data_IF_538453281258
#
_entry.id   IF_538453281258
#
_cell.length_a   1.000
_cell.length_b   1.000
_cell.length_c   1.000
_cell.angle_alpha   90.00
_cell.angle_beta   90.00
_cell.angle_gamma   90.00
#
_symmetry.space_group_name_H-M   'P 1'
#
loop_
_entity.id
_entity.type
_entity.pdbx_description
1 polymer ?
#
# COMPACT_ATOMS: atom_id res chain seq x y z
N UNK A 1 25.61 -51.62 55.82
CA UNK A 1 24.17 -51.04 55.11
C UNK A 1 24.35 -49.76 54.54
N UNK A 2 24.62 -49.57 53.31
CA UNK A 2 25.32 -48.41 52.77
C UNK A 2 24.17 -47.63 52.18
N UNK A 3 23.30 -46.72 52.79
CA UNK A 3 22.49 -45.74 52.30
C UNK A 3 23.34 -44.81 50.92
N UNK A 4 22.61 -44.89 49.71
CA UNK A 4 22.96 -44.11 48.73
C UNK A 4 21.95 -43.31 48.52
N UNK A 5 23.12 -42.01 49.04
CA UNK A 5 21.72 -41.11 48.71
C UNK A 5 21.93 -39.80 47.54
N UNK A 6 21.12 -40.15 46.25
CA UNK A 6 20.65 -39.94 44.79
C UNK A 6 20.41 -38.17 45.16
N UNK A 7 21.71 -37.60 45.13
CA UNK A 7 21.41 -36.31 44.83
C UNK A 7 21.15 -35.98 43.27
N UNK A 8 19.83 -35.39 43.26
CA UNK A 8 19.34 -34.66 42.04
C UNK A 8 19.30 -33.70 42.04
N UNK A 9 20.37 -33.15 41.07
CA UNK A 9 21.12 -31.76 40.30
C UNK A 9 19.57 -31.45 40.05
N UNK A 10 18.93 -30.69 40.12
CA UNK A 10 17.75 -29.92 38.95
C UNK A 10 18.69 -28.84 38.66
N UNK A 11 18.85 -28.88 37.32
CA UNK A 11 19.59 -27.86 36.40
C UNK A 11 18.49 -26.76 36.50
N UNK A 12 18.24 -25.19 36.46
CA UNK A 12 17.56 -24.57 35.83
C UNK A 12 17.96 -24.47 34.46
N UNK A 13 17.04 -24.55 33.60
CA UNK A 13 16.99 -24.13 32.60
C UNK A 13 16.36 -22.63 32.23
N UNK A 14 17.70 -21.96 32.28
CA UNK A 14 18.14 -20.79 31.70
C UNK A 14 17.22 -20.65 30.22
N UNK A 15 15.73 -20.56 30.02
CA UNK A 15 15.17 -20.06 28.78
C UNK A 15 15.11 -18.59 28.26
N UNK A 16 16.88 -18.57 27.55
CA UNK A 16 16.74 -17.14 26.80
C UNK A 16 15.82 -16.86 26.19
N UNK A 17 14.79 -16.27 26.90
CA UNK A 17 14.02 -15.16 25.86
C UNK A 17 14.89 -14.38 24.94
N UNK A 18 15.41 -14.69 23.83
CA UNK A 18 15.64 -14.20 22.65
C UNK A 18 14.55 -12.90 22.08
N UNK A 19 14.44 -11.84 22.63
CA UNK A 19 13.77 -10.97 22.40
C UNK A 19 13.88 -10.48 20.85
N UNK A 20 13.20 -11.53 19.92
CA UNK A 20 13.35 -11.22 18.68
C UNK A 20 12.49 -9.95 18.74
N UNK A 21 13.14 -8.53 17.84
CA UNK A 21 12.92 -7.32 17.94
C UNK A 21 11.85 -7.69 16.39
N UNK A 22 10.99 -7.91 16.29
CA UNK A 22 10.29 -8.37 14.55
C UNK A 22 10.30 -7.12 14.00
N UNK A 23 10.73 -6.41 13.13
CA UNK A 23 10.59 -5.33 12.91
C UNK A 23 8.98 -5.09 12.06
N UNK A 24 8.26 -4.24 12.47
CA UNK A 24 6.58 -3.76 12.58
C UNK A 24 6.47 -4.20 10.86
N UNK A 25 5.93 -5.66 10.71
CA UNK A 25 5.83 -5.67 9.19
C UNK A 25 4.27 -5.46 8.86
N UNK A 26 4.15 -4.38 7.70
CA UNK A 26 3.02 -3.63 7.27
C UNK A 26 1.97 -4.25 8.02
N UNK A 27 0.78 -3.93 8.45
CA UNK A 27 -0.33 -4.51 8.95
C UNK A 27 -1.17 -4.83 7.72
N UNK A 28 -1.61 -6.37 7.96
CA UNK A 28 -2.76 -6.45 7.07
C UNK A 28 -3.51 -5.61 6.43
N UNK A 29 -4.16 -5.15 5.18
CA UNK A 29 -4.76 -4.06 4.81
C UNK A 29 -6.05 -4.46 4.45
N UNK A 30 -7.41 -4.65 5.55
CA UNK A 30 -8.63 -4.69 5.60
C UNK A 30 -9.11 -4.36 3.82
N UNK A 31 -9.90 -5.37 3.52
CA UNK A 31 -11.16 -4.70 2.21
C UNK A 31 -12.33 -3.43 2.79
N UNK A 32 -12.26 -3.28 3.99
CA UNK A 32 -13.51 -2.71 4.21
C UNK A 32 -13.32 -0.70 4.00
N UNK A 33 -12.61 -0.36 3.17
CA UNK A 33 -12.42 0.93 2.24
C UNK A 33 -13.58 1.16 1.33
N UNK A 34 -14.61 1.85 1.60
CA UNK A 34 -15.83 2.15 0.21
C UNK A 34 -14.59 3.15 -0.52
N UNK A 35 -14.83 2.10 -1.84
CA UNK A 35 -13.90 2.80 -3.09
C UNK A 35 -15.07 3.42 -3.86
N UNK A 36 -14.69 4.59 -4.08
CA UNK A 36 -15.88 5.41 -4.94
C UNK A 36 -15.62 4.33 -6.67
N UNK A 37 -17.22 4.16 -6.46
CA UNK A 37 -17.80 3.22 -7.73
C UNK A 37 -17.04 3.64 -8.93
N UNK A 38 -16.39 5.21 -9.19
CA UNK A 38 -15.71 5.65 -10.47
C UNK A 38 -14.13 5.80 -10.66
N UNK A 39 -13.64 4.80 -9.15
CA UNK A 39 -12.23 5.21 -9.46
C UNK A 39 -11.07 4.29 -10.21
N UNK A 40 -10.78 4.39 -10.84
CA UNK A 40 -9.98 3.69 -12.61
C UNK A 40 -11.25 2.83 -12.72
N UNK A 41 -12.24 3.39 -12.98
CA UNK A 41 -12.98 2.69 -13.72
C UNK A 41 -13.07 2.79 -15.49
N UNK A 42 -13.59 2.13 -15.97
CA UNK A 42 -13.92 2.06 -17.88
C UNK A 42 -14.69 1.35 -17.92
N UNK A 43 -15.34 2.08 -19.38
CA UNK A 43 -16.09 1.19 -20.12
C UNK A 43 -15.42 -0.15 -20.84
N UNK A 44 -14.46 -0.41 -20.58
CA UNK A 44 -13.51 -1.51 -21.50
C UNK A 44 -13.65 -2.54 -20.64
N UNK A 45 -14.80 -3.21 -20.47
CA UNK A 45 -14.74 -4.75 -19.46
C UNK A 45 -13.66 -6.01 -18.93
N UNK A 46 -12.79 -5.72 -20.14
CA UNK A 46 -11.75 -6.49 -20.15
C UNK A 46 -10.41 -6.17 -18.75
N UNK A 47 -10.51 -4.80 -18.71
CA UNK A 47 -9.62 -3.51 -17.76
C UNK A 47 -10.23 -3.86 -16.40
N UNK A 48 -11.55 -3.59 -16.34
CA UNK A 48 -12.34 -3.85 -15.46
C UNK A 48 -12.00 -5.37 -14.59
N UNK A 49 -12.32 -5.91 -14.86
CA UNK A 49 -12.45 -7.25 -14.75
C UNK A 49 -10.93 -8.02 -14.27
N UNK A 50 -10.02 -7.13 -15.37
CA UNK A 50 -8.39 -7.31 -14.29
C UNK A 50 -8.02 -6.88 -13.39
N UNK A 51 -8.43 -5.15 -13.28
CA UNK A 51 -8.54 -4.41 -11.53
C UNK A 51 -9.01 -5.09 -10.72
N UNK A 52 -10.39 -5.76 -10.97
CA UNK A 52 -11.37 -6.03 -9.75
C UNK A 52 -11.21 -8.24 -9.67
N UNK A 53 -10.02 -8.06 -10.44
CA UNK A 53 -9.41 -9.29 -10.10
C UNK A 53 -8.09 -9.49 -8.88
N UNK A 54 -8.86 -10.57 -7.77
CA UNK A 54 -7.77 -10.06 -6.75
C UNK A 54 -6.19 -10.70 -6.25
N UNK A 55 -5.63 -10.11 -5.80
CA UNK A 55 -4.16 -10.30 -5.51
C UNK A 55 -3.37 -10.83 -4.30
N UNK A 56 -2.20 -11.16 -4.33
CA UNK A 56 -1.51 -11.00 -3.23
C UNK A 56 -0.17 -10.21 -3.34
N UNK A 57 0.09 -9.20 -2.76
CA UNK A 57 1.13 -8.02 -2.48
C UNK A 57 2.00 -8.43 -1.02
N UNK A 58 3.37 -8.35 -1.02
CA UNK A 58 3.54 -7.08 0.15
C UNK A 58 4.80 -6.31 0.04
N UNK A 59 4.92 -5.35 0.47
CA UNK A 59 5.61 -4.00 -0.09
C UNK A 59 5.98 -3.70 1.51
N UNK A 60 7.65 -3.83 1.26
CA UNK A 60 8.12 -2.95 2.59
C UNK A 60 9.07 -2.03 2.23
N UNK A 61 8.32 -0.93 2.04
CA UNK A 61 8.86 0.54 1.96
C UNK A 61 9.32 0.34 0.21
N UNK A 62 8.51 0.02 -0.23
CA UNK A 62 8.69 -0.36 -1.55
C UNK A 62 8.66 1.13 -2.37
N UNK A 63 9.52 2.19 -3.23
CA UNK A 63 9.16 2.88 -3.85
C UNK A 63 7.77 2.99 -5.07
N UNK A 64 6.95 3.76 -5.13
CA UNK A 64 5.90 3.95 -5.93
C UNK A 64 6.12 3.21 -7.10
N UNK A 65 6.94 4.19 -8.26
CA UNK A 65 7.18 3.70 -9.32
C UNK A 65 7.27 2.22 -9.74
N UNK A 66 8.39 1.96 -8.79
CA UNK A 66 8.71 0.30 -8.67
C UNK A 66 7.27 -0.25 -8.01
N UNK A 67 6.16 -0.31 -7.80
CA UNK A 67 5.23 -0.86 -8.25
C UNK A 67 4.27 -0.69 -9.17
N UNK A 68 4.57 0.04 -10.01
CA UNK A 68 3.89 0.23 -11.49
C UNK A 68 4.97 -0.52 -12.41
N UNK A 69 6.13 -0.90 -12.07
CA UNK A 69 7.01 -1.50 -13.18
C UNK A 69 7.09 -3.10 -12.72
N UNK A 70 6.30 -3.04 -11.82
CA UNK A 70 6.30 -4.67 -10.94
C UNK A 70 4.76 -6.00 -11.30
N UNK A 71 4.97 -6.82 -11.12
CA UNK A 71 3.60 -7.35 -10.87
C UNK A 71 2.87 -7.08 -9.38
N UNK A 72 1.48 -6.71 -9.60
CA UNK A 72 0.89 -7.05 -10.27
C UNK A 72 -0.10 -6.07 -11.11
N UNK A 73 0.98 -5.23 -10.98
CA UNK A 73 0.82 -3.60 -12.02
C UNK A 73 1.14 -3.46 -13.45
N UNK A 74 1.85 -4.11 -13.87
CA UNK A 74 3.25 -3.78 -14.92
C UNK A 74 2.36 -3.96 -16.63
N UNK A 75 0.96 -4.24 -16.41
CA UNK A 75 0.22 -4.02 -17.51
C UNK A 75 -0.34 -2.40 -17.03
N UNK A 76 -0.18 -1.70 -16.25
CA UNK A 76 -0.72 -0.51 -15.84
C UNK A 76 0.06 0.25 -16.32
N UNK A 77 0.04 1.19 -17.62
CA UNK A 77 0.67 2.66 -18.14
C UNK A 77 0.76 3.65 -17.00
N UNK A 78 1.79 4.39 -16.46
CA UNK A 78 1.45 5.25 -15.20
C UNK A 78 2.22 6.90 -15.60
N UNK A 79 1.16 7.99 -15.42
CA UNK A 79 2.82 8.95 -15.43
C UNK A 79 2.18 10.05 -14.42
N UNK A 80 3.49 10.26 -13.95
CA UNK A 80 3.77 11.52 -12.68
C UNK A 80 3.06 12.88 -13.38
N UNK A 81 1.98 13.25 -13.09
CA UNK A 81 2.09 15.06 -13.63
C UNK A 81 2.75 15.74 -13.32
N UNK A 82 3.02 16.00 -11.93
CA UNK A 82 4.30 16.21 -11.30
C UNK A 82 4.82 15.28 -10.13
N UNK A 83 6.24 14.97 -11.00
CA UNK A 83 7.06 13.92 -9.86
C UNK A 83 7.35 14.74 -8.75
N UNK A 84 7.34 14.11 -7.71
CA UNK A 84 7.50 14.34 -6.47
C UNK A 84 9.00 13.87 -6.26
N UNK A 85 9.70 15.08 -5.64
CA UNK A 85 11.24 15.32 -5.13
C UNK A 85 11.13 13.93 -4.61
N UNK A 86 10.77 13.21 -3.87
CA UNK A 86 11.12 11.92 -3.13
C UNK A 86 9.69 11.12 -3.57
N UNK A 87 10.25 9.87 -4.17
CA UNK A 87 9.00 8.84 -4.19
C UNK A 87 8.64 8.29 -2.92
N UNK A 88 7.18 8.30 -2.91
CA UNK A 88 6.82 7.86 -1.92
C UNK A 88 6.99 6.32 -1.74
N UNK A 89 7.18 6.34 -0.21
CA UNK A 89 7.41 4.54 -0.27
C UNK A 89 6.33 4.36 0.69
N UNK A 90 6.24 2.55 -0.08
CA UNK A 90 4.45 1.84 0.54
C UNK A 90 5.01 0.54 1.23
N UNK A 91 4.37 0.48 2.57
CA UNK A 91 4.17 -0.74 3.44
C UNK A 91 2.88 -1.09 3.25
N UNK A 92 2.67 -2.58 2.45
CA UNK A 92 1.25 -3.21 2.76
C UNK A 92 1.30 -4.64 2.46
N UNK A 93 0.69 -5.35 3.40
CA UNK A 93 0.94 -6.87 3.49
C UNK A 93 -0.91 -6.79 2.66
N UNK A 94 -1.34 -7.33 1.83
CA UNK A 94 -2.46 -7.52 0.97
C UNK A 94 -2.79 -9.07 0.95
N UNK A 95 -3.71 -9.48 0.91
CA UNK A 95 -4.06 -11.11 0.54
C UNK A 95 -5.32 -10.66 0.10
N UNK A 96 -6.10 -11.31 -0.92
CA UNK A 96 -7.27 -11.33 -1.88
C UNK A 96 -7.97 -10.20 -1.96
N UNK A 97 -7.17 -8.85 -1.95
CA UNK A 97 -7.61 -7.31 -1.93
C UNK A 97 -7.39 -7.07 -3.87
N UNK A 98 -8.47 -6.99 -4.51
CA UNK A 98 -8.53 -6.04 -5.63
C UNK A 98 -6.94 -5.17 -5.90
N UNK A 99 -6.68 -5.18 -7.37
CA UNK A 99 -5.97 -4.17 -8.11
C UNK A 99 -6.41 -2.64 -7.47
N UNK A 100 -8.05 -2.78 -7.57
CA UNK A 100 -8.29 -1.81 -7.39
C UNK A 100 -8.45 -1.21 -5.91
N UNK A 101 -9.10 -1.88 -5.19
CA UNK A 101 -8.28 -1.83 -4.09
C UNK A 101 -7.04 -1.53 -3.31
N UNK A 102 -6.23 -2.11 -3.74
CA UNK A 102 -5.02 -1.77 -3.58
C UNK A 102 -4.57 -0.61 -3.93
N UNK A 103 -4.70 0.50 -5.12
CA UNK A 103 -4.71 1.69 -6.02
C UNK A 103 -5.13 2.51 -4.96
N UNK A 104 -6.02 1.89 -4.40
CA UNK A 104 -7.05 3.11 -3.72
C UNK A 104 -6.46 3.20 -2.61
N UNK A 105 -5.90 2.31 -1.53
CA UNK A 105 -5.71 2.47 -0.53
C UNK A 105 -4.21 3.33 -0.41
N UNK A 106 -3.10 2.61 -1.54
CA UNK A 106 -2.16 3.51 -1.57
C UNK A 106 -1.82 5.23 -1.99
N UNK A 107 -3.04 5.07 -2.63
CA UNK A 107 -3.43 6.69 -3.30
C UNK A 107 -3.84 7.41 -1.94
N UNK A 108 -4.60 6.43 -0.93
CA UNK A 108 -5.32 7.35 -0.13
C UNK A 108 -4.07 7.52 1.05
N UNK A 109 -3.19 6.41 1.82
CA UNK A 109 -2.48 6.67 2.63
C UNK A 109 -1.24 7.32 2.02
N UNK A 110 -0.98 7.81 0.63
CA UNK A 110 0.32 9.15 0.34
C UNK A 110 -0.65 10.17 -0.09
N UNK A 111 -1.80 10.13 0.53
CA UNK A 111 -2.57 11.89 -0.05
C UNK A 111 -2.46 11.85 -1.87
N UNK A 112 -2.42 11.01 -2.14
CA UNK A 112 -2.19 11.20 -3.86
C UNK A 112 -3.40 10.87 -4.58
N UNK A 113 -3.87 11.19 -5.62
CA UNK A 113 -4.85 11.52 -6.40
C UNK A 113 -4.64 10.80 -7.85
N UNK A 114 -5.59 9.63 -7.69
CA UNK A 114 -5.08 8.98 -9.32
C UNK A 114 -6.51 8.89 -10.15
N UNK A 115 -6.46 9.31 -11.51
CA UNK A 115 -7.16 9.62 -12.65
C UNK A 115 -6.83 8.43 -13.57
N UNK A 116 -7.94 7.78 -14.02
CA UNK A 116 -7.05 6.60 -15.62
C UNK A 116 -7.87 7.94 -16.36
N UNK A 117 -6.88 7.89 -17.56
CA UNK A 117 -6.98 8.38 -18.92
C UNK A 117 -7.41 7.43 -19.61
N UNK A 118 -8.38 7.98 -20.53
CA UNK A 118 -9.17 6.93 -21.67
C UNK A 118 -9.07 7.09 -23.01
N UNK A 119 -8.64 6.62 -23.96
CA UNK A 119 -8.48 6.69 -25.40
C UNK A 119 -10.12 7.00 -25.84
N UNK A 120 -9.79 7.51 -27.01
CA UNK A 120 -11.99 8.35 -27.46
C UNK A 120 -12.28 7.48 -27.38
N UNK A 121 -11.82 5.80 -28.02
CA UNK A 121 -12.50 4.28 -28.02
C UNK A 121 -13.41 3.81 -26.85
N UNK A 122 -12.71 4.94 -25.32
CA UNK A 122 -13.13 4.24 -24.21
C UNK A 122 -12.05 2.97 -23.59
N UNK A 123 -10.74 2.36 -24.43
CA UNK A 123 -10.03 2.25 -23.72
C UNK A 123 -9.38 2.66 -22.79
N UNK A 124 -8.27 2.52 -21.50
CA UNK A 124 -7.71 2.76 -20.51
C UNK A 124 -6.35 3.00 -21.54
N UNK A 125 -5.78 3.80 -21.07
CA UNK A 125 -4.32 4.52 -21.97
C UNK A 125 -3.23 4.23 -20.82
N UNK A 126 -3.45 5.55 -19.04
CA UNK A 126 -2.34 5.34 -18.24
C UNK A 126 -3.01 5.97 -17.22
N UNK A 127 -2.30 5.75 -16.37
CA UNK A 127 -2.76 6.30 -15.02
C UNK A 127 -2.21 7.44 -14.28
N UNK A 128 -2.73 8.35 -14.21
CA UNK A 128 -2.15 9.91 -14.07
C UNK A 128 -2.20 10.13 -12.38
N UNK A 129 -0.91 10.22 -11.75
CA UNK A 129 -1.11 10.35 -10.68
C UNK A 129 -0.28 11.53 -10.29
N UNK A 130 -1.09 12.24 -9.08
CA UNK A 130 -0.46 13.52 -8.48
C UNK A 130 -1.07 13.71 -6.90
N UNK A 131 -0.13 14.59 -6.70
CA UNK A 131 -0.31 15.01 -5.21
C UNK A 131 -1.77 15.73 -4.80
N UNK A 132 -2.81 15.25 -4.17
CA UNK A 132 -3.70 15.97 -3.62
C UNK A 132 -3.52 17.53 -3.32
N UNK A 133 -2.16 17.75 -2.90
CA UNK A 133 -2.02 18.72 -2.82
C UNK A 133 -2.24 19.49 -0.74
N UNK A 134 -1.76 20.14 -0.13
CA UNK A 134 -2.50 19.78 1.45
C UNK A 134 -3.70 20.88 1.51
N UNK A 135 -4.49 20.78 1.58
CA UNK A 135 -6.07 21.28 1.41
C UNK A 135 -5.82 22.77 2.65
N UNK A 136 -4.68 22.85 3.48
CA UNK A 136 -3.95 23.91 4.60
C UNK A 136 -3.59 24.84 3.74
N UNK A 137 -3.26 25.10 2.40
CA UNK A 137 -2.21 26.14 2.48
C UNK A 137 -2.63 27.42 1.31
N UNK A 138 -4.16 26.87 1.45
CA UNK A 138 -5.34 28.22 1.21
C UNK A 138 -5.90 28.95 2.21
N UNK A 139 -5.59 28.29 2.95
CA UNK A 139 -6.41 29.43 4.41
C UNK A 139 -5.62 30.27 4.87
N UNK A 140 -4.60 31.01 4.56
CA UNK A 140 -3.70 32.26 5.02
C UNK A 140 -3.07 33.23 4.03
N UNK A 141 -4.06 34.13 3.47
CA UNK A 141 -3.82 35.32 2.98
C UNK A 141 -5.57 35.83 2.61
N UNK A 142 -6.35 36.39 3.73
CA UNK A 142 -7.30 37.14 3.71
C UNK A 142 -7.01 37.96 4.77
N UNK A 143 -5.62 39.12 4.57
CA UNK A 143 -5.52 40.22 5.24
C UNK A 143 -6.36 41.34 5.17
N UNK A 144 -7.49 41.93 5.04
CA UNK A 144 -8.18 42.75 4.77
C UNK A 144 -7.55 43.74 5.27
N UNK A 145 -6.26 45.37 4.76
CA UNK A 145 -6.09 46.22 5.51
C UNK A 145 -7.55 47.00 4.86
N UNK A 146 -8.22 47.43 6.62
CA UNK A 146 -8.92 48.39 6.22
C UNK A 146 -8.22 49.53 6.83
#
# INVERSE_FOLDING_TARGET
MITRIILLAILPVLGSCGIFQEKPSPGLVEPNATIPEDFLFSWHKPFNEWMDSPVRVYYNKAPLDQIFENAPFVRLSYNFQEKPPEMPLVSMDALGLTRRQLLWSIAHDNNLQMVLKTLPNGHPSEVIIRDRGDKNKDGGKGQLKG
#
